data_IF_546701151276
#
_entry.id   IF_546701151276
#
_cell.length_a   1.000
_cell.length_b   1.000
_cell.length_c   1.000
_cell.angle_alpha   90.00
_cell.angle_beta   90.00
_cell.angle_gamma   90.00
#
_symmetry.space_group_name_H-M   'P 1'
#
loop_
_entity.id
_entity.type
_entity.pdbx_description
1 polymer ?
#
# COMPACT_ATOMS: atom_id res chain seq x y z
N UNK A 1 -15.69 -21.36 -24.89
CA UNK A 1 -13.87 -20.71 -24.67
C UNK A 1 -13.77 -19.54 -24.47
N UNK A 2 -13.21 -19.32 -23.35
CA UNK A 2 -13.21 -17.58 -23.15
C UNK A 2 -11.51 -17.29 -23.98
N UNK A 3 -12.06 -16.76 -24.69
CA UNK A 3 -11.10 -15.50 -25.52
C UNK A 3 -9.56 -15.43 -24.70
N UNK A 4 -8.35 -16.25 -25.35
CA UNK A 4 -7.45 -16.00 -24.87
C UNK A 4 -6.70 -14.35 -24.60
N UNK A 5 -6.66 -13.70 -23.68
CA UNK A 5 -6.27 -12.76 -23.18
C UNK A 5 -4.68 -12.26 -23.29
N UNK A 6 -4.14 -11.38 -23.93
CA UNK A 6 -3.07 -11.03 -23.79
C UNK A 6 -2.18 -9.88 -22.58
N UNK A 7 -1.66 -10.44 -22.05
CA UNK A 7 -0.94 -9.36 -21.04
C UNK A 7 0.88 -8.90 -21.39
N UNK A 8 1.24 -7.46 -21.70
CA UNK A 8 1.89 -7.07 -21.73
C UNK A 8 2.90 -6.63 -19.59
N UNK A 9 4.07 -7.44 -20.27
CA UNK A 9 4.80 -7.05 -18.71
C UNK A 9 6.28 -5.96 -19.48
N UNK A 10 6.06 -5.03 -18.63
CA UNK A 10 6.92 -3.50 -18.93
C UNK A 10 8.12 -4.52 -17.89
N UNK A 11 8.18 -5.13 -16.59
CA UNK A 11 9.15 -5.51 -16.29
C UNK A 11 9.29 -6.42 -15.58
N UNK A 12 10.71 -6.89 -15.74
CA UNK A 12 10.74 -8.57 -14.74
C UNK A 12 9.60 -8.46 -13.27
N UNK A 13 8.51 -9.32 -13.98
CA UNK A 13 7.32 -9.92 -13.08
C UNK A 13 7.64 -11.46 -12.49
N UNK A 14 7.26 -11.56 -10.89
CA UNK A 14 7.77 -12.66 -10.39
C UNK A 14 7.15 -14.11 -11.11
N UNK A 15 7.95 -15.06 -11.16
CA UNK A 15 7.87 -16.22 -12.43
C UNK A 15 6.24 -16.70 -11.09
N UNK A 16 6.35 -16.28 -10.00
CA UNK A 16 4.83 -16.98 -8.95
C UNK A 16 3.77 -16.12 -9.39
N UNK A 17 4.17 -14.80 -9.59
CA UNK A 17 2.72 -14.13 -9.78
C UNK A 17 2.35 -14.29 -11.15
N UNK A 18 3.01 -14.59 -12.15
CA UNK A 18 2.42 -14.80 -13.62
C UNK A 18 2.00 -15.94 -13.62
N UNK A 19 2.42 -17.09 -12.62
CA UNK A 19 1.64 -18.60 -12.55
C UNK A 19 0.42 -18.29 -11.63
N UNK A 20 -0.11 -17.18 -11.35
CA UNK A 20 -1.10 -16.98 -11.07
C UNK A 20 -2.26 -16.70 -12.16
N UNK A 21 -1.64 -15.94 -13.34
CA UNK A 21 -2.92 -15.63 -14.38
C UNK A 21 -2.80 -16.86 -14.98
N UNK A 22 -4.27 -17.29 -15.55
CA UNK A 22 -4.61 -18.42 -16.46
C UNK A 22 -3.95 -18.97 -17.49
N UNK A 23 -3.66 -20.22 -18.03
CA UNK A 23 -2.79 -20.86 -18.43
C UNK A 23 -2.86 -20.33 -20.21
N UNK A 24 -3.66 -20.28 -20.55
CA UNK A 24 -4.75 -19.83 -21.78
C UNK A 24 -4.41 -18.53 -22.14
N UNK A 25 -3.64 -17.60 -21.12
CA UNK A 25 -3.24 -16.26 -21.54
C UNK A 25 -2.09 -16.09 -21.81
N UNK A 26 -2.08 -15.49 -23.15
CA UNK A 26 -0.43 -14.86 -23.63
C UNK A 26 0.05 -13.90 -23.20
N UNK A 27 1.40 -14.31 -22.57
CA UNK A 27 2.30 -13.10 -21.33
C UNK A 27 3.26 -12.78 -21.67
N UNK A 28 3.79 -11.78 -22.09
CA UNK A 28 5.24 -11.43 -22.81
C UNK A 28 5.65 -10.36 -22.97
N UNK A 29 7.19 -9.74 -22.98
CA UNK A 29 7.65 -7.79 -22.75
C UNK A 29 7.02 -7.50 -24.13
N UNK A 30 6.87 -8.45 -25.30
CA UNK A 30 6.67 -7.99 -26.45
C UNK A 30 5.30 -8.19 -27.66
N UNK A 31 4.19 -8.31 -26.51
CA UNK A 31 2.65 -8.28 -26.52
C UNK A 31 2.43 -7.02 -27.11
N UNK A 32 1.88 -7.47 -28.61
CA UNK A 32 1.38 -6.05 -29.31
C UNK A 32 -0.20 -6.15 -29.12
N UNK A 33 -0.61 -5.25 -28.81
CA UNK A 33 -2.34 -5.11 -28.25
C UNK A 33 -2.95 -5.79 -27.07
N UNK A 34 -2.22 -5.63 -26.30
CA UNK A 34 -2.40 -6.24 -24.56
C UNK A 34 -4.32 -5.74 -24.19
N UNK A 35 -4.49 -6.78 -23.75
CA UNK A 35 -5.77 -6.36 -22.75
C UNK A 35 -5.07 -5.88 -21.71
N UNK A 36 -4.35 -6.10 -21.15
CA UNK A 36 -3.65 -5.75 -19.54
C UNK A 36 -2.50 -5.37 -19.45
N UNK A 37 -2.01 -4.60 -18.78
CA UNK A 37 -0.24 -4.18 -18.63
C UNK A 37 -0.18 -5.09 -17.15
N UNK A 38 1.13 -5.29 -16.86
CA UNK A 38 1.79 -5.35 -15.48
C UNK A 38 2.55 -4.59 -15.61
N UNK A 39 2.86 -4.32 -14.37
CA UNK A 39 4.12 -3.35 -14.34
C UNK A 39 4.87 -2.74 -12.78
N UNK A 40 6.30 -2.53 -12.83
CA UNK A 40 6.26 -2.59 -11.36
C UNK A 40 6.76 -0.97 -11.20
N UNK A 41 7.97 -0.88 -11.76
CA UNK A 41 8.53 0.72 -11.46
C UNK A 41 9.21 1.19 -12.90
N UNK A 42 8.62 0.79 -14.45
CA UNK A 42 8.75 1.20 -15.20
C UNK A 42 8.30 2.21 -15.33
N UNK A 43 7.99 3.68 -16.34
CA UNK A 43 7.63 4.69 -16.14
C UNK A 43 6.14 4.34 -17.52
N UNK A 44 5.18 4.85 -17.35
CA UNK A 44 3.75 5.26 -18.45
C UNK A 44 3.24 5.95 -18.98
N UNK A 45 3.76 7.13 -17.90
CA UNK A 45 3.62 8.40 -18.68
C UNK A 45 3.52 8.78 -20.08
N UNK A 46 4.88 8.20 -20.25
CA UNK A 46 5.23 8.83 -21.65
C UNK A 46 4.95 7.57 -23.30
N UNK A 47 4.59 6.67 -22.33
CA UNK A 47 4.01 5.54 -23.28
C UNK A 47 2.46 5.61 -23.96
N UNK A 48 2.53 5.20 -25.37
CA UNK A 48 1.27 4.77 -25.97
C UNK A 48 0.89 3.77 -25.42
N UNK A 49 -0.05 3.73 -24.76
CA UNK A 49 -1.36 3.02 -24.15
C UNK A 49 -1.88 2.47 -25.21
N UNK A 50 -2.19 1.09 -25.84
CA UNK A 50 -3.27 0.69 -26.46
C UNK A 50 -4.75 1.23 -26.02
N UNK A 51 -5.41 1.16 -27.08
CA UNK A 51 -6.79 1.49 -26.66
C UNK A 51 -7.51 0.13 -26.29
N UNK A 52 -6.66 -1.45 -26.85
CA UNK A 52 -7.41 -2.78 -26.28
C UNK A 52 -6.96 -2.75 -24.79
N UNK A 53 -5.98 -2.03 -24.00
CA UNK A 53 -5.72 -2.11 -22.85
C UNK A 53 -7.26 -2.01 -22.24
N UNK A 54 -7.38 -2.85 -21.22
CA UNK A 54 -8.47 -2.48 -20.43
C UNK A 54 -8.29 -3.19 -18.58
N UNK A 55 -7.55 -2.81 -18.76
CA UNK A 55 -6.60 -2.70 -16.77
C UNK A 55 -5.42 -3.01 -16.94
N UNK A 56 -4.37 -2.18 -15.90
CA UNK A 56 -3.44 -2.23 -15.41
C UNK A 56 -3.20 -2.18 -14.28
N UNK A 57 -2.08 -3.58 -13.85
CA UNK A 57 -1.63 -4.07 -12.68
C UNK A 57 -0.49 -3.65 -12.62
N UNK A 58 -0.66 -3.19 -11.36
CA UNK A 58 1.06 -2.37 -10.36
C UNK A 58 1.43 -3.48 -8.95
N UNK A 59 2.49 -4.48 -9.45
CA UNK A 59 3.41 -4.75 -8.11
C UNK A 59 3.81 -3.91 -7.27
N UNK A 60 2.89 -3.55 -6.65
CA UNK A 60 3.46 -3.05 -5.65
C UNK A 60 2.54 -1.52 -4.85
N UNK A 61 2.49 -1.00 -4.11
CA UNK A 61 1.48 -0.31 -3.34
C UNK A 61 1.64 1.32 -3.70
N UNK A 62 2.75 2.06 -4.56
CA UNK A 62 2.53 3.39 -5.21
C UNK A 62 1.88 2.79 -6.63
N UNK A 63 1.74 3.78 -7.03
CA UNK A 63 1.17 4.26 -8.49
C UNK A 63 1.70 5.39 -9.22
N UNK A 64 2.91 6.18 -8.87
CA UNK A 64 3.69 7.49 -9.30
C UNK A 64 4.17 7.55 -11.28
N UNK A 65 4.24 6.14 -10.97
CA UNK A 65 4.90 5.72 -12.32
C UNK A 65 4.02 5.62 -13.73
N UNK A 66 2.28 5.55 -13.52
CA UNK A 66 1.47 5.45 -14.05
C UNK A 66 0.15 6.54 -14.42
N UNK A 67 -0.06 6.64 -15.42
CA UNK A 67 -0.95 7.94 -15.82
C UNK A 67 -2.49 7.95 -14.91
N UNK A 68 -2.56 7.69 -13.94
CA UNK A 68 -3.94 7.23 -13.40
C UNK A 68 -5.33 8.26 -13.91
N UNK A 69 -4.88 9.05 -13.90
CA UNK A 69 -6.16 9.89 -14.36
C UNK A 69 -6.57 10.07 -15.98
N UNK A 70 -5.69 9.61 -17.16
CA UNK A 70 -6.20 9.42 -18.38
C UNK A 70 -6.37 8.04 -18.29
N UNK A 71 -6.43 7.13 -17.64
CA UNK A 71 -6.83 5.33 -17.26
C UNK A 71 -8.28 5.70 -16.71
N UNK A 72 -8.76 6.51 -15.91
CA UNK A 72 -10.19 6.77 -15.31
C UNK A 72 -10.45 7.57 -16.29
N UNK A 73 -10.26 8.49 -17.32
CA UNK A 73 -11.17 8.73 -18.63
C UNK A 73 -11.41 7.75 -19.27
N UNK A 74 -10.44 6.94 -19.67
CA UNK A 74 -10.97 6.06 -20.55
C UNK A 74 -11.41 4.43 -20.25
N UNK A 75 -11.82 4.57 -18.40
CA UNK A 75 -12.91 3.39 -17.97
C UNK A 75 -11.95 2.41 -17.45
N UNK A 76 -10.65 2.57 -17.49
CA UNK A 76 -9.73 1.28 -17.36
C UNK A 76 -9.20 1.51 -15.82
N UNK A 77 -9.27 0.85 -14.79
CA UNK A 77 -8.92 0.23 -13.85
C UNK A 77 -7.21 -0.02 -14.16
N UNK A 78 -6.65 0.89 -12.46
CA UNK A 78 -5.60 0.85 -12.19
C UNK A 78 -5.10 0.36 -10.68
N UNK A 79 -4.83 -1.24 -10.45
CA UNK A 79 -5.06 -1.94 -9.51
C UNK A 79 -3.19 -1.95 -9.10
N UNK A 80 -3.45 -1.86 -7.71
CA UNK A 80 -1.98 -2.05 -6.55
C UNK A 80 -1.80 -2.95 -6.05
N UNK A 81 -0.84 -3.24 -5.07
CA UNK A 81 -0.74 -4.13 -3.93
C UNK A 81 -0.66 -3.62 -3.19
N UNK A 82 -1.86 -3.03 -1.93
CA UNK A 82 -1.65 -3.07 -0.80
C UNK A 82 -1.50 -3.46 -0.10
N UNK A 83 -0.74 -3.62 1.48
CA UNK A 83 -0.36 -4.54 2.25
C UNK A 83 0.14 -5.57 1.62
N UNK A 84 0.78 -6.56 0.30
CA UNK A 84 1.14 -7.32 -0.01
C UNK A 84 3.14 -7.48 0.40
N UNK A 85 3.47 -5.80 0.54
CA UNK A 85 4.30 -5.79 1.57
C UNK A 85 4.65 -6.12 3.21
N UNK A 86 3.59 -5.77 3.81
CA UNK A 86 3.07 -5.42 5.23
C UNK A 86 4.14 -6.32 5.91
N UNK A 87 4.30 -7.67 5.69
CA UNK A 87 5.46 -8.71 6.53
C UNK A 87 7.02 -7.92 6.73
N UNK A 88 7.13 -7.77 5.36
CA UNK A 88 8.52 -7.02 4.74
C UNK A 88 8.89 -5.57 5.73
N UNK A 89 7.67 -4.44 5.93
CA UNK A 89 8.01 -3.41 6.30
C UNK A 89 7.70 -3.88 7.87
N UNK A 90 7.13 -4.21 8.52
CA UNK A 90 6.89 -5.06 9.71
C UNK A 90 8.35 -5.60 10.24
N UNK A 91 8.70 -6.67 9.53
CA UNK A 91 9.87 -6.79 10.29
C UNK A 91 11.02 -5.59 9.98
N UNK A 92 11.18 -4.81 9.45
CA UNK A 92 12.10 -3.78 9.33
C UNK A 92 11.82 -2.78 10.01
N UNK A 93 10.26 -2.29 10.71
CA UNK A 93 10.18 -1.46 11.87
C UNK A 93 10.54 -2.45 13.08
N UNK A 94 10.09 -3.72 13.35
CA UNK A 94 10.95 -4.35 14.67
C UNK A 94 12.48 -3.93 14.67
N UNK A 95 12.90 -4.66 13.31
CA UNK A 95 14.69 -4.74 13.43
C UNK A 95 14.58 -2.90 13.81
N UNK A 96 14.06 -1.75 13.24
CA UNK A 96 14.31 -0.50 13.67
C UNK A 96 14.32 -0.24 15.49
N UNK A 97 12.92 -0.27 15.51
CA UNK A 97 12.86 -0.58 17.23
C UNK A 97 14.13 -1.13 17.86
N UNK A 98 15.04 -2.42 17.78
CA UNK A 98 15.77 -2.97 18.14
C UNK A 98 17.25 -1.90 17.93
N UNK A 99 17.25 -1.50 17.05
CA UNK A 99 18.47 -0.59 16.51
C UNK A 99 18.45 0.83 17.68
N UNK A 100 17.57 0.96 17.83
CA UNK A 100 17.08 2.34 18.79
C UNK A 100 17.31 2.21 19.93
N UNK A 101 17.08 0.78 20.65
CA UNK A 101 16.91 0.19 21.91
C UNK A 101 18.24 0.09 22.42
N UNK A 102 18.62 -0.12 20.86
CA UNK A 102 20.61 -1.26 22.09
C UNK A 102 21.48 -0.63 21.59
N UNK A 103 21.23 0.43 20.60
CA UNK A 103 22.16 1.43 20.07
C UNK A 103 23.28 1.11 18.88
N UNK A 104 22.34 -0.35 18.22
CA UNK A 104 23.33 -1.19 17.31
C UNK A 104 24.36 -0.46 16.38
N UNK A 105 23.48 0.68 15.73
CA UNK A 105 24.37 1.19 14.74
C UNK A 105 25.91 2.08 15.11
N UNK A 106 25.59 3.01 16.27
CA UNK A 106 26.55 3.54 17.05
C UNK A 106 27.67 2.48 17.12
N UNK A 107 26.96 1.55 17.90
CA UNK A 107 28.31 0.52 18.56
C UNK A 107 28.97 -0.33 17.58
N UNK A 108 28.32 -1.25 16.46
CA UNK A 108 28.54 -0.87 14.93
C UNK A 108 29.81 -0.29 14.65
N UNK A 109 29.60 1.11 14.40
CA UNK A 109 30.32 2.37 14.04
C UNK A 109 31.77 2.01 14.90
N UNK A 110 31.57 1.86 15.80
CA UNK A 110 32.47 1.92 17.04
C UNK A 110 33.91 1.23 16.95
N UNK A 111 33.27 -0.42 17.12
CA UNK A 111 34.00 -1.25 16.84
C UNK A 111 34.90 -1.62 15.50
N UNK A 112 34.03 -0.75 14.37
CA UNK A 112 34.46 -1.02 12.77
C UNK A 112 35.81 0.04 13.12
N UNK A 113 35.29 1.41 13.82
CA UNK A 113 36.74 2.33 13.80
C UNK A 113 38.03 2.05 14.64
N UNK A 114 37.82 0.77 15.16
CA UNK A 114 39.13 0.25 16.39
C UNK A 114 40.29 -0.33 15.35
N UNK A 115 41.15 0.00 15.71
CA UNK A 115 42.74 -0.83 15.28
C UNK A 115 43.96 -0.94 16.57
N UNK A 116 44.20 -1.86 15.71
CA UNK A 116 45.64 -2.70 16.70
C UNK A 116 45.69 -4.14 16.65
N UNK A 117 46.27 -4.50 17.83
CA UNK A 117 46.47 -5.60 18.12
C UNK A 117 45.15 -6.58 18.94
N UNK A 118 44.64 -8.14 18.90
CA UNK A 118 43.44 -8.11 19.68
C UNK A 118 43.12 -7.98 21.50
N UNK A 119 44.37 -7.64 21.38
CA UNK A 119 44.37 -7.01 23.15
C UNK A 119 43.98 -5.77 23.44
N UNK A 120 44.83 -4.69 22.25
CA UNK A 120 44.19 -3.81 21.95
C UNK A 120 42.65 -3.03 22.09
N UNK A 121 42.24 -4.01 21.11
CA UNK A 121 40.59 -4.15 20.70
C UNK A 121 39.72 -4.48 22.07
N UNK A 122 40.53 -5.80 22.41
CA UNK A 122 39.72 -5.82 23.92
C UNK A 122 39.31 -4.83 25.01
N UNK A 123 40.90 -3.94 25.24
CA UNK A 123 40.40 -3.29 25.81
C UNK A 123 39.44 -2.09 25.56
N UNK A 124 39.98 -1.53 24.35
CA UNK A 124 38.88 -0.29 23.91
C UNK A 124 37.41 -0.60 23.86
N UNK A 125 37.51 -1.73 23.45
CA UNK A 125 35.85 -2.41 23.82
C UNK A 125 35.48 -2.51 25.02
N UNK A 126 35.91 -2.84 26.37
CA UNK A 126 35.74 -2.89 27.21
C UNK A 126 35.65 -1.38 27.87
N UNK A 127 36.25 -0.83 27.65
CA UNK A 127 36.21 0.89 28.34
C UNK A 127 35.09 1.37 27.26
N UNK A 128 34.70 1.37 26.45
CA UNK A 128 33.65 1.71 25.42
C UNK A 128 32.49 1.60 26.13
N UNK A 129 32.15 0.17 26.21
CA UNK A 129 30.47 -0.34 26.57
C UNK A 129 29.79 0.42 26.94
N UNK A 130 29.99 0.84 28.25
CA UNK A 130 29.12 1.78 28.90
C UNK A 130 28.47 2.72 28.56
N UNK A 131 28.76 3.06 27.18
CA UNK A 131 28.40 4.67 26.09
C UNK A 131 27.33 3.77 25.51
N UNK A 132 26.79 2.62 25.31
CA UNK A 132 26.48 1.82 24.22
C UNK A 132 25.17 1.30 25.01
N UNK A 133 24.98 1.46 26.55
CA UNK A 133 23.65 1.16 27.28
C UNK A 133 22.40 1.32 26.71
N UNK A 134 21.21 0.42 26.64
CA UNK A 134 20.32 0.62 26.14
C UNK A 134 19.25 0.06 26.75
N UNK A 135 18.14 -0.20 26.42
CA UNK A 135 17.48 -0.81 26.86
C UNK A 135 16.36 -1.77 26.44
N UNK A 136 15.18 -2.54 27.07
CA UNK A 136 14.46 -3.64 26.83
C UNK A 136 13.19 -3.08 26.47
N UNK A 137 12.69 -3.85 25.34
CA UNK A 137 11.35 -3.93 24.97
C UNK A 137 10.08 -3.78 25.94
N UNK A 138 10.27 -5.38 26.43
CA UNK A 138 8.79 -6.08 27.75
C UNK A 138 8.25 -4.28 27.95
N UNK A 139 6.84 -4.53 28.49
CA UNK A 139 6.91 -3.40 29.57
C UNK A 139 6.66 -1.77 28.83
N UNK A 140 6.89 -1.24 27.43
CA UNK A 140 7.35 0.13 27.34
C UNK A 140 6.25 0.11 26.15
N UNK A 141 5.72 0.64 25.80
CA UNK A 141 4.28 1.30 24.94
C UNK A 141 5.19 1.81 23.61
N UNK A 142 4.34 1.18 22.51
CA UNK A 142 4.74 1.00 20.90
C UNK A 142 3.53 2.07 21.20
N UNK A 143 3.40 3.67 20.19
CA UNK A 143 2.34 3.80 19.74
C UNK A 143 2.54 4.11 18.07
N UNK A 144 1.15 3.56 17.51
CA UNK A 144 1.13 3.59 16.11
C UNK A 144 -0.07 4.64 15.66
N UNK A 145 0.53 5.17 15.11
CA UNK A 145 -0.03 6.25 13.96
C UNK A 145 -0.46 5.67 12.52
N UNK A 146 -1.71 4.95 12.11
CA UNK A 146 -1.86 4.37 10.92
C UNK A 146 -1.95 2.65 11.45
N UNK A 147 -3.17 2.15 11.03
CA UNK A 147 -3.67 1.09 11.73
C UNK A 147 -4.13 -0.07 10.78
N UNK A 148 -3.62 0.26 9.70
CA UNK A 148 -3.93 -0.52 8.18
C UNK A 148 -2.93 -2.06 7.98
N UNK A 149 -2.82 -2.17 7.23
CA UNK A 149 -2.18 -3.76 6.96
C UNK A 149 -0.82 -4.17 8.01
N UNK A 150 0.05 -2.75 7.46
CA UNK A 150 1.51 -2.79 8.21
C UNK A 150 1.05 -2.78 10.21
N UNK A 151 0.64 -1.49 10.15
CA UNK A 151 0.34 -1.33 11.17
C UNK A 151 -0.33 -2.61 12.07
N UNK A 152 -1.17 -3.25 11.66
CA UNK A 152 -2.14 -4.69 12.73
C UNK A 152 -1.07 -5.67 12.72
N UNK A 153 -0.03 -5.72 11.87
CA UNK A 153 1.24 -6.86 12.05
C UNK A 153 2.33 -6.44 13.00
N UNK A 154 2.44 -4.84 13.02
CA UNK A 154 3.36 -4.73 14.04
C UNK A 154 3.01 -4.77 15.19
N UNK A 155 2.06 -4.44 15.42
CA UNK A 155 0.94 -4.69 16.72
C UNK A 155 0.82 -5.88 17.36
N UNK A 156 0.87 -6.59 16.24
CA UNK A 156 1.19 -8.11 16.78
C UNK A 156 2.03 -8.82 17.60
N UNK A 157 3.24 -8.27 16.37
CA UNK A 157 4.82 -8.48 16.88
C UNK A 157 4.85 -7.76 18.03
N UNK A 158 4.73 -6.53 18.11
CA UNK A 158 5.15 -6.04 19.71
C UNK A 158 4.49 -6.74 20.84
N UNK A 159 3.08 -6.55 20.49
CA UNK A 159 2.49 -7.55 21.93
C UNK A 159 3.36 -8.68 21.87
N UNK A 160 3.60 -9.55 21.14
CA UNK A 160 4.51 -10.71 21.45
C UNK A 160 5.70 -10.87 21.68
N UNK A 161 6.72 -9.65 21.47
CA UNK A 161 7.60 -8.94 22.20
C UNK A 161 7.40 -8.67 23.75
N UNK A 162 6.10 -8.41 24.41
CA UNK A 162 5.81 -7.75 25.74
C UNK A 162 5.94 -6.80 25.52
N UNK A 163 5.41 -5.56 24.57
CA UNK A 163 4.86 -4.02 24.83
C UNK A 163 3.36 -4.16 24.90
N UNK A 164 3.35 -3.08 25.16
CA UNK A 164 1.91 -2.26 25.16
C UNK A 164 1.38 -1.79 24.13
N UNK A 165 0.40 -1.28 23.60
CA UNK A 165 0.10 -1.09 22.17
C UNK A 165 -0.93 -0.03 21.77
N UNK A 166 -0.64 1.07 21.84
CA UNK A 166 -1.72 2.15 21.78
C UNK A 166 -1.78 2.84 19.90
N UNK A 167 -2.83 2.62 19.95
CA UNK A 167 -2.95 3.23 18.10
C UNK A 167 -4.02 4.32 17.82
N UNK A 168 -3.52 5.20 16.70
CA UNK A 168 -4.30 5.68 16.24
C UNK A 168 -4.75 5.71 14.53
N UNK A 169 -6.09 5.24 14.04
CA UNK A 169 -5.75 5.54 12.59
C UNK A 169 -7.63 6.29 12.38
N UNK A 170 -7.87 7.48 11.82
CA UNK A 170 -8.33 8.12 11.59
C UNK A 170 -9.37 7.69 10.44
N UNK A 171 -9.18 6.61 9.38
CA UNK A 171 -9.53 6.21 8.35
C UNK A 171 -9.64 4.23 8.60
N UNK A 172 -9.98 3.80 9.84
CA UNK A 172 -9.70 2.22 10.17
C UNK A 172 -11.14 1.51 9.45
N UNK A 173 -10.83 0.80 8.44
CA UNK A 173 -11.63 0.40 7.61
C UNK A 173 -12.06 -1.47 8.53
N UNK A 174 -13.52 -1.70 8.91
CA UNK A 174 -13.99 -2.28 9.37
C UNK A 174 -13.35 -4.16 9.08
N UNK A 175 -12.48 -3.81 8.41
CA UNK A 175 -11.87 -4.92 7.77
C UNK A 175 -10.13 -5.13 8.85
N UNK A 176 -9.97 -3.94 8.89
CA UNK A 176 -8.50 -3.31 9.82
C UNK A 176 -8.46 -3.60 11.01
N UNK A 177 -10.09 -3.42 11.60
CA UNK A 177 -10.66 -3.18 13.00
C UNK A 177 -10.77 -5.07 13.28
N UNK A 178 -11.12 -5.72 12.37
CA UNK A 178 -11.28 -6.93 12.61
C UNK A 178 -9.75 -7.58 12.79
N UNK A 179 -8.62 -7.40 11.81
CA UNK A 179 -7.32 -7.93 11.61
C UNK A 179 -6.68 -7.11 13.46
N UNK A 180 -7.09 -6.04 14.01
CA UNK A 180 -6.39 -5.68 15.09
C UNK A 180 -6.30 -6.44 16.44
N UNK A 181 -5.11 -6.60 17.11
CA UNK A 181 -5.27 -7.64 17.99
C UNK A 181 -6.02 -6.88 19.38
N UNK A 182 -6.61 -7.95 20.03
CA UNK A 182 -7.72 -7.12 20.93
C UNK A 182 -7.07 -6.22 22.42
N UNK A 183 -6.15 -6.65 22.33
CA UNK A 183 -4.80 -6.13 23.11
C UNK A 183 -4.30 -4.68 22.82
N UNK A 184 -4.35 -4.10 22.03
CA UNK A 184 -4.10 -2.65 21.11
C UNK A 184 -5.04 -1.60 21.92
N UNK A 185 -4.78 -0.49 22.30
CA UNK A 185 -5.90 0.59 23.14
C UNK A 185 -5.57 1.36 21.85
N UNK A 186 -7.14 1.96 21.66
CA UNK A 186 -7.01 2.75 20.62
C UNK A 186 -7.42 4.53 21.26
N UNK A 187 -6.31 4.99 20.44
CA UNK A 187 -6.39 6.59 20.71
C UNK A 187 -7.37 7.48 19.44
N UNK A 188 -7.85 8.49 20.31
CA UNK A 188 -8.64 9.59 20.12
C UNK A 188 -7.69 10.50 18.76
N UNK A 189 -6.97 10.95 19.13
CA UNK A 189 -6.16 11.83 18.05
C UNK A 189 -4.68 10.75 17.99
N UNK A 190 -3.74 11.88 17.60
CA UNK A 190 -1.98 11.53 17.33
C UNK A 190 -1.63 11.53 18.58
N UNK A 191 -2.31 13.14 19.07
CA UNK A 191 -1.67 13.50 20.53
C UNK A 191 -1.52 12.51 22.04
N UNK A 192 -2.53 11.84 22.17
CA UNK A 192 -2.95 10.77 22.89
C UNK A 192 -1.89 9.64 22.96
N UNK A 193 -1.73 9.16 21.34
CA UNK A 193 -0.58 8.14 21.13
C UNK A 193 1.12 8.85 21.77
N UNK A 194 1.14 9.96 21.18
CA UNK A 194 2.70 10.35 21.29
C UNK A 194 2.93 10.68 22.74
N UNK A 195 1.90 11.05 23.83
CA UNK A 195 2.17 11.47 25.17
C UNK A 195 2.59 9.76 26.10
N UNK A 196 1.77 8.39 25.19
CA UNK A 196 2.34 8.05 26.28
C UNK A 196 2.80 6.99 25.61
N UNK A 197 3.82 6.61 24.60
CA UNK A 197 4.11 6.21 23.71
C UNK A 197 5.70 6.47 24.47
N UNK A 198 6.36 5.62 24.27
CA UNK A 198 7.94 4.92 24.76
C UNK A 198 8.83 5.15 23.09
N UNK A 199 7.93 4.36 22.10
CA UNK A 199 8.38 3.95 20.78
C UNK A 199 7.05 4.72 19.90
N UNK A 200 7.37 4.99 18.81
CA UNK A 200 6.15 5.67 17.96
C UNK A 200 6.28 5.41 16.20
N UNK A 201 5.62 4.52 15.56
CA UNK A 201 6.23 4.09 14.46
C UNK A 201 4.48 4.65 13.73
N UNK A 202 5.35 5.20 12.44
CA UNK A 202 4.41 6.31 11.57
C UNK A 202 3.84 5.42 10.54
N UNK A 203 2.72 4.98 9.64
CA UNK A 203 2.18 4.36 8.99
C UNK A 203 1.23 4.95 7.68
N UNK A 204 1.19 5.98 7.68
CA UNK A 204 -0.08 7.05 6.76
C UNK A 204 0.55 7.14 5.65
N UNK A 205 -0.47 7.61 4.69
CA UNK A 205 0.06 8.09 3.30
C UNK A 205 0.51 9.79 3.44
N UNK A 206 1.16 10.10 2.42
CA UNK A 206 1.63 11.20 2.33
C UNK A 206 0.58 11.96 1.51
N UNK A 207 -0.01 13.16 2.55
CA UNK A 207 -1.07 14.24 2.00
C UNK A 207 -1.00 14.76 2.76
N UNK A 208 -1.92 16.16 2.30
CA UNK A 208 -1.64 17.12 2.95
C UNK A 208 -1.96 17.40 4.39
N UNK A 209 -2.93 16.82 4.84
CA UNK A 209 -2.92 16.69 6.32
C UNK A 209 -2.01 15.87 7.26
N UNK A 210 -1.31 15.05 6.30
CA UNK A 210 -0.16 14.02 7.11
C UNK A 210 1.03 14.51 6.42
N UNK A 211 1.30 15.84 6.16
CA UNK A 211 2.80 16.35 5.39
C UNK A 211 3.03 17.16 7.31
N UNK A 212 4.47 16.46 7.31
CA UNK A 212 4.86 17.06 8.63
C UNK A 212 3.93 16.88 9.86
N UNK A 213 3.68 15.68 9.95
CA UNK A 213 2.40 15.41 11.25
C UNK A 213 3.16 15.18 11.80
N UNK A 214 4.64 14.99 12.07
CA UNK A 214 5.56 15.02 13.36
C UNK A 214 5.91 16.06 13.30
N UNK A 215 6.07 17.04 13.73
CA UNK A 215 6.55 18.71 13.93
C UNK A 215 6.66 18.99 15.01
N UNK A 216 8.07 20.07 15.20
CA UNK A 216 8.57 20.40 16.35
C UNK A 216 7.39 20.57 17.96
N UNK A 217 6.18 21.13 17.68
CA UNK A 217 5.03 20.95 18.93
C UNK A 217 4.60 20.13 19.02
N UNK A 218 3.90 18.61 18.25
CA UNK A 218 3.62 17.37 18.35
C UNK A 218 5.15 16.44 19.13
N UNK A 219 6.50 16.84 18.21
CA UNK A 219 7.54 15.94 18.93
C UNK A 219 7.59 16.78 20.84
N UNK A 220 7.52 18.12 20.73
CA UNK A 220 7.15 18.84 22.40
C UNK A 220 6.18 17.60 23.03
N UNK A 221 5.14 17.01 22.67
CA UNK A 221 4.17 16.47 23.49
C UNK A 221 4.65 14.85 23.56
N UNK A 222 5.95 14.33 23.37
CA UNK A 222 5.89 12.80 23.36
C UNK A 222 6.93 13.20 24.22
N UNK A 223 6.94 11.28 24.92
CA UNK A 223 7.89 11.25 26.17
C UNK A 223 9.02 11.67 25.60
N UNK A 224 9.75 11.95 26.89
CA UNK A 224 11.65 12.23 27.00
C UNK A 224 11.95 10.65 26.54
N UNK A 225 12.91 11.12 25.92
CA UNK A 225 13.66 9.78 24.98
C UNK A 225 13.20 9.02 24.44
N UNK A 226 12.03 9.25 23.95
CA UNK A 226 11.10 8.07 22.78
C UNK A 226 12.32 7.95 21.36
N UNK A 227 11.42 6.99 21.31
CA UNK A 227 12.09 6.58 19.88
C UNK A 227 11.40 6.80 19.14
N UNK A 228 11.18 7.54 17.53
CA UNK A 228 10.98 7.64 16.60
C UNK A 228 11.15 6.64 15.23
N UNK A 229 9.93 5.90 14.74
CA UNK A 229 10.33 5.53 13.35
C UNK A 229 9.19 6.18 12.43
N UNK A 230 9.93 6.05 11.39
CA UNK A 230 9.31 6.65 10.12
C UNK A 230 9.21 5.64 8.72
N UNK A 231 8.59 4.73 8.60
CA UNK A 231 8.95 3.80 7.13
C UNK A 231 7.90 4.01 6.46
N UNK A 232 6.64 4.98 6.64
CA UNK A 232 5.54 5.38 5.91
C UNK A 232 6.09 6.06 4.52
N UNK A 233 6.19 7.10 4.65
CA UNK A 233 6.76 8.25 3.80
C UNK A 233 7.52 9.47 3.94
N UNK A 234 8.23 9.88 2.47
CA UNK A 234 9.00 10.87 3.38
C UNK A 234 8.26 12.35 3.56
N UNK A 235 8.49 13.29 4.16
CA UNK A 235 7.40 14.55 4.46
C UNK A 235 6.62 14.32 4.93
N UNK A 236 6.30 12.98 5.69
CA UNK A 236 5.60 13.00 7.19
C UNK A 236 6.56 13.56 8.61
N UNK A 237 7.20 13.54 8.86
CA UNK A 237 8.32 14.07 9.73
C UNK A 237 9.43 14.96 8.96
N UNK A 238 8.98 16.20 9.80
CA UNK A 238 9.91 17.13 9.76
C UNK A 238 11.36 16.98 10.54
N UNK A 239 12.27 16.88 9.55
CA UNK A 239 13.54 16.85 9.62
C UNK A 239 14.20 17.49 10.72
N UNK A 240 14.41 18.79 10.50
CA UNK A 240 14.82 19.94 11.65
C UNK A 240 14.39 19.64 12.50
N UNK A 241 12.98 19.70 13.05
CA UNK A 241 12.36 19.35 14.55
C UNK A 241 13.36 17.99 14.84
N UNK A 242 13.16 17.16 14.33
CA UNK A 242 13.97 15.87 14.81
C UNK A 242 15.22 16.25 15.23
N UNK A 243 15.83 16.09 14.19
CA UNK A 243 17.30 16.76 14.98
C UNK A 243 17.56 17.86 15.92
N UNK A 244 16.88 19.01 15.99
CA UNK A 244 16.95 19.36 17.55
C UNK A 244 16.46 18.60 18.61
N UNK A 245 15.18 18.11 18.06
CA UNK A 245 14.86 17.14 19.35
C UNK A 245 16.20 15.87 20.02
N UNK A 246 16.72 15.64 19.16
CA UNK A 246 17.51 14.53 19.37
C UNK A 246 18.92 15.05 20.06
N UNK A 247 19.10 16.39 19.52
CA UNK A 247 20.65 17.53 19.99
C UNK A 247 19.96 17.76 22.10
N UNK A 248 18.59 17.95 21.80
CA UNK A 248 18.35 18.56 23.10
C UNK A 248 17.76 17.60 24.05
N UNK A 249 18.48 16.43 23.40
CA UNK A 249 17.73 14.17 24.25
C UNK A 249 16.50 14.26 24.49
N UNK A 250 15.07 15.63 24.08
CA UNK A 250 13.52 14.92 23.80
C UNK A 250 13.50 13.52 22.71
N UNK A 251 14.04 13.31 21.85
CA UNK A 251 14.18 12.08 21.56
C UNK A 251 15.42 11.32 22.05
N UNK A 252 15.98 10.04 22.24
CA UNK A 252 16.29 8.91 21.94
C UNK A 252 17.06 8.51 20.65
N UNK A 253 16.46 8.83 19.93
CA UNK A 253 16.64 7.58 18.25
C UNK A 253 15.70 8.10 17.42
N UNK A 254 16.13 8.02 16.40
CA UNK A 254 14.98 8.53 14.63
C UNK A 254 16.02 7.39 14.04
N UNK A 255 14.95 6.43 13.48
CA UNK A 255 15.22 5.57 12.84
C UNK A 255 14.05 5.96 11.23
N UNK A 256 14.59 5.76 9.68
CA UNK A 256 13.72 5.87 8.50
C UNK A 256 14.19 5.61 7.63
N UNK A 257 13.52 5.12 6.66
CA UNK A 257 13.83 4.62 5.42
C UNK A 257 13.87 5.81 4.33
N UNK A 258 14.15 6.91 4.72
CA UNK A 258 14.34 8.45 3.84
C UNK A 258 15.13 8.89 4.41
N UNK A 259 16.51 8.85 4.12
CA UNK A 259 18.08 9.45 4.22
C UNK A 259 17.62 11.21 3.34
N UNK A 260 18.47 11.43 4.20
CA UNK A 260 18.14 13.06 3.71
C UNK A 260 19.35 14.00 4.11
N UNK A 261 19.88 15.16 3.87
CA UNK A 261 21.14 15.73 4.21
C UNK A 261 21.31 15.81 5.44
N UNK A 262 19.95 16.84 5.91
CA UNK A 262 20.02 16.90 7.64
C UNK A 262 20.28 16.05 8.29
N UNK A 263 20.01 14.62 7.55
CA UNK A 263 19.94 13.74 8.96
C UNK A 263 21.69 13.01 8.84
N UNK A 264 21.95 13.56 7.79
CA UNK A 264 23.44 12.52 6.86
C UNK A 264 24.23 13.15 8.28
N UNK A 265 24.95 11.58 9.25
CA UNK A 265 25.86 11.43 9.78
C UNK A 265 25.91 11.65 11.31
N UNK A 266 24.60 12.05 11.67
CA UNK A 266 23.90 12.35 13.37
C UNK A 266 24.04 11.27 13.90
N UNK A 267 25.26 10.81 15.03
CA UNK A 267 25.07 9.66 15.82
C UNK A 267 23.57 8.66 16.24
N UNK A 268 22.41 9.67 16.33
CA UNK A 268 21.24 9.00 16.83
C UNK A 268 19.95 8.90 15.66
N UNK A 269 20.76 9.33 14.57
CA UNK A 269 19.88 8.72 13.72
C UNK A 269 20.37 7.29 12.59
N UNK A 270 19.11 6.57 12.53
CA UNK A 270 19.64 5.55 11.37
C UNK A 270 18.54 5.52 10.19
N UNK A 271 19.00 6.17 9.04
CA UNK A 271 18.30 6.31 7.80
C UNK A 271 19.09 5.32 6.68
N UNK A 272 18.03 4.50 6.25
CA UNK A 272 17.66 3.18 5.42
C UNK A 272 17.20 3.84 3.77
N UNK A 273 17.96 3.15 2.99
CA UNK A 273 17.51 3.57 1.39
C UNK A 273 16.28 2.55 0.83
N UNK A 274 15.10 3.38 1.56
CA UNK A 274 14.02 2.81 1.45
C UNK A 274 13.40 1.16 0.69
N UNK A 275 14.09 0.49 2.20
CA UNK A 275 13.78 -0.59 2.17
C UNK A 275 12.62 -1.74 2.31
N UNK A 276 11.66 -1.10 2.90
CA UNK A 276 10.53 -1.39 3.54
C UNK A 276 9.92 -2.27 2.51
N UNK A 277 9.77 -2.04 1.08
CA UNK A 277 9.69 -3.47 0.19
C UNK A 277 10.76 -4.36 -0.71
N UNK A 278 11.84 -4.23 -0.08
CA UNK A 278 12.77 -4.60 -0.62
C UNK A 278 13.27 -5.62 -0.54
N UNK A 279 12.14 -7.07 -0.32
CA UNK A 279 12.50 -8.04 -0.42
C UNK A 279 11.76 -9.07 -1.23
N UNK A 280 12.71 -10.36 -1.72
CA UNK A 280 12.27 -10.99 -2.86
C UNK A 280 10.59 -11.58 -2.54
N UNK A 281 10.30 -11.91 -1.24
CA UNK A 281 8.58 -12.08 -0.81
C UNK A 281 7.91 -11.20 -1.38
N UNK A 282 8.36 -9.93 -0.85
CA UNK A 282 7.15 -8.90 -0.79
C UNK A 282 7.18 -8.48 -2.86
N UNK A 283 7.98 -8.40 -3.56
CA UNK A 283 7.57 -8.49 -4.66
C UNK A 283 7.15 -9.59 -5.69
N UNK A 284 7.17 -10.75 -4.99
CA UNK A 284 6.36 -11.87 -5.45
C UNK A 284 4.95 -11.83 -4.82
N UNK A 285 4.44 -11.56 -3.51
CA UNK A 285 3.63 -11.13 -3.43
C UNK A 285 2.66 -10.04 -3.51
N UNK A 286 3.76 -9.20 -4.31
CA UNK A 286 2.89 -8.21 -5.04
C UNK A 286 2.59 -8.50 -6.20
N UNK A 287 3.40 -9.19 -6.96
CA UNK A 287 3.16 -9.48 -7.81
C UNK A 287 1.97 -10.64 -8.14
N UNK A 288 1.62 -11.64 -7.41
CA UNK A 288 0.96 -12.85 -7.11
C UNK A 288 -0.40 -11.85 -6.72
N UNK A 289 -1.06 -10.92 -5.97
CA UNK A 289 -1.69 -10.36 -5.57
C UNK A 289 -2.53 -9.38 -7.08
N UNK A 290 -1.83 -8.70 -7.86
CA UNK A 290 -1.92 -8.29 -8.70
C UNK A 290 -2.31 -9.01 -9.76
N UNK A 291 -1.74 -10.31 -10.38
CA UNK A 291 -2.32 -10.75 -11.55
C UNK A 291 -3.86 -11.68 -10.90
N UNK A 292 -3.76 -12.09 -9.88
CA UNK A 292 -5.27 -12.39 -9.27
C UNK A 292 -6.28 -11.20 -9.47
N UNK A 293 -6.03 -10.64 -9.10
CA UNK A 293 -7.16 -8.68 -9.50
C UNK A 293 -7.21 -8.40 -10.40
N UNK A 294 -6.07 -8.44 -11.55
CA UNK A 294 -6.44 -8.65 -13.34
C UNK A 294 -7.42 -9.61 -13.69
N UNK A 295 -7.33 -11.17 -13.28
CA UNK A 295 -7.31 -12.35 -13.57
C UNK A 295 -8.88 -11.93 -13.60
N UNK A 296 -9.51 -11.45 -12.04
CA UNK A 296 -10.48 -11.45 -11.57
C UNK A 296 -11.64 -10.10 -12.49
N UNK A 297 -10.99 -9.20 -12.47
CA UNK A 297 -11.09 -7.67 -13.26
C UNK A 297 -11.73 -8.82 -14.75
N UNK A 298 -10.70 -9.05 -15.39
CA UNK A 298 -10.80 -9.20 -16.56
C UNK A 298 -11.76 -10.47 -17.39
N UNK A 299 -11.97 -11.56 -16.13
CA UNK A 299 -12.98 -12.49 -16.40
C UNK A 299 -14.04 -12.42 -15.53
N UNK A 300 -14.36 -11.63 -14.56
CA UNK A 300 -16.12 -11.55 -14.11
C UNK A 300 -15.88 -9.93 -13.32
N UNK A 301 -15.24 -8.80 -14.08
CA UNK A 301 -15.20 -7.12 -14.01
C UNK A 301 -15.39 -7.27 -12.47
N UNK A 302 -14.73 -8.04 -11.69
CA UNK A 302 -14.82 -8.15 -9.98
C UNK A 302 -13.80 -6.67 -9.99
N UNK A 303 -14.04 -5.86 -8.84
CA UNK A 303 -12.40 -4.55 -8.83
C UNK A 303 -11.81 -4.47 -7.64
N UNK A 304 -10.97 -5.08 -7.34
CA UNK A 304 -10.60 -4.82 -5.41
C UNK A 304 -9.44 -4.24 -5.93
N UNK A 305 -8.96 -3.27 -4.71
CA UNK A 305 -7.87 -2.56 -4.95
C UNK A 305 -7.44 -1.57 -5.92
N UNK A 306 -8.44 -1.20 -6.53
CA UNK A 306 -8.10 -0.02 -7.47
C UNK A 306 -7.63 1.17 -7.17
N UNK A 307 -6.69 2.13 -6.94
CA UNK A 307 -6.60 3.49 -6.77
C UNK A 307 -7.41 4.23 -7.73
N UNK A 308 -7.91 4.29 -8.79
CA UNK A 308 -9.45 5.29 -9.71
C UNK A 308 -10.43 4.76 -9.79
N UNK A 309 -10.66 3.22 -8.96
CA UNK A 309 -12.08 3.31 -9.11
C UNK A 309 -12.73 2.08 -7.57
N UNK A 310 -13.70 2.37 -7.88
CA UNK A 310 -14.05 1.87 -5.98
C UNK A 310 -14.15 -0.04 -5.93
N UNK A 311 -13.94 -0.71 -4.87
CA UNK A 311 -14.12 -1.81 -4.21
C UNK A 311 -16.02 -2.20 -4.86
N UNK A 312 -15.87 -3.08 -6.14
CA UNK A 312 -16.93 -3.80 -6.51
C UNK A 312 -16.56 -5.50 -6.38
N UNK A 313 -17.26 -6.24 -6.16
CA UNK A 313 -17.14 -7.49 -5.79
C UNK A 313 -18.94 -7.93 -5.93
N UNK A 314 -18.91 -8.51 -7.06
CA UNK A 314 -20.32 -9.61 -7.24
C UNK A 314 -20.02 -11.22 -7.69
N UNK A 315 -20.39 -12.02 -6.61
CA UNK A 315 -20.91 -13.42 -6.58
C UNK A 315 -21.21 -13.29 -8.26
N UNK A 316 -20.77 -14.67 -9.21
CA UNK A 316 -21.64 -15.00 -10.61
C UNK A 316 -23.06 -15.62 -10.25
N UNK A 317 -23.88 -14.95 -10.63
CA UNK A 317 -25.12 -15.96 -10.79
C UNK A 317 -25.87 -15.98 -12.04
N UNK A 318 -25.05 -15.43 -12.71
CA UNK A 318 -25.76 -15.60 -14.10
C UNK A 318 -24.36 -15.66 -15.19
N UNK A 319 -24.65 -16.80 -16.39
CA UNK A 319 -23.78 -16.92 -17.46
C UNK A 319 -23.67 -15.69 -17.95
N UNK A 320 -24.04 -14.31 -18.01
CA UNK A 320 -24.29 -13.52 -18.63
C UNK A 320 -24.19 -12.21 -18.10
N UNK A 321 -23.12 -11.10 -17.71
CA UNK A 321 -22.53 -10.40 -16.93
C UNK A 321 -22.21 -8.75 -18.02
N UNK A 322 -22.66 -7.80 -17.30
CA UNK A 322 -21.65 -6.70 -17.97
C UNK A 322 -21.54 -5.85 -16.99
N UNK A 323 -19.80 -5.45 -17.22
CA UNK A 323 -19.64 -4.64 -16.21
C UNK A 323 -19.41 -3.09 -17.38
N UNK A 324 -19.60 -2.12 -16.62
CA UNK A 324 -19.86 -0.74 -16.92
C UNK A 324 -19.27 0.71 -15.87
N UNK A 325 -18.49 1.41 -16.70
CA UNK A 325 -17.34 1.94 -15.96
C UNK A 325 -17.97 3.31 -16.66
N UNK A 326 -18.23 4.45 -15.67
CA UNK A 326 -18.75 5.68 -15.79
C UNK A 326 -18.25 7.40 -15.17
N UNK A 327 -18.49 8.34 -15.80
CA UNK A 327 -18.22 8.85 -15.09
C UNK A 327 -19.40 8.93 -13.32
N UNK A 328 -19.26 9.52 -12.34
CA UNK A 328 -19.95 9.21 -10.74
C UNK A 328 -21.01 10.82 -11.41
N UNK A 329 -21.97 10.41 -12.18
CA UNK A 329 -23.33 11.69 -12.56
C UNK A 329 -24.15 11.12 -11.93
N UNK A 330 -25.19 12.32 -11.92
CA UNK A 330 -26.93 11.57 -11.80
C UNK A 330 -27.48 10.60 -12.48
N UNK A 331 -28.56 10.35 -12.56
CA UNK A 331 -29.08 9.09 -13.12
C UNK A 331 -28.53 8.01 -14.30
N UNK A 332 -26.89 7.90 -13.86
CA UNK A 332 -26.71 6.62 -14.28
C UNK A 332 -26.86 5.92 -15.05
N UNK A 333 -27.57 5.14 -13.30
CA UNK A 333 -28.00 3.63 -12.42
C UNK A 333 -29.25 3.39 -13.59
N UNK A 334 -30.03 5.05 -13.53
CA UNK A 334 -31.70 4.87 -14.12
C UNK A 334 -31.50 4.67 -15.61
N UNK A 335 -30.28 5.63 -16.63
CA UNK A 335 -30.13 5.08 -18.11
C UNK A 335 -29.98 3.83 -18.45
N UNK A 336 -28.67 3.06 -17.67
CA UNK A 336 -28.53 1.53 -17.94
C UNK A 336 -29.72 0.30 -17.77
N UNK A 337 -30.61 0.79 -16.36
CA UNK A 337 -31.46 -0.19 -16.48
C UNK A 337 -32.02 0.44 -17.27
N UNK A 338 -32.61 1.53 -17.77
CA UNK A 338 -33.76 1.46 -19.05
C UNK A 338 -33.19 1.27 -20.73
N UNK A 339 -31.95 0.92 -20.98
CA UNK A 339 -31.62 0.00 -22.23
C UNK A 339 -31.74 -0.95 -21.93
N UNK A 340 -31.13 -1.88 -20.43
CA UNK A 340 -31.16 -3.29 -20.42
C UNK A 340 -32.69 -3.71 -20.40
N UNK A 341 -33.80 -2.58 -19.58
CA UNK A 341 -35.36 -2.86 -19.87
C UNK A 341 -36.02 -2.94 -20.99
N UNK A 342 -35.70 -1.93 -21.96
CA UNK A 342 -36.20 -1.65 -23.44
C UNK A 342 -35.62 -2.75 -24.64
N UNK A 343 -34.70 -3.16 -23.88
CA UNK A 343 -34.33 -4.64 -24.26
C UNK A 343 -34.81 -5.95 -24.18
N UNK A 344 -35.67 -6.01 -23.27
CA UNK A 344 -35.93 -7.22 -22.47
C UNK A 344 -35.41 -8.09 -21.87
N UNK A 345 -34.04 -7.30 -20.85
CA UNK A 345 -33.52 -8.49 -20.28
C UNK A 345 -33.59 -8.07 -18.74
N UNK A 346 -33.93 -8.85 -18.19
CA UNK A 346 -34.00 -9.12 -16.47
C UNK A 346 -32.75 -8.62 -15.96
N UNK A 347 -32.90 -8.07 -14.76
CA UNK A 347 -31.70 -8.30 -14.23
C UNK A 347 -31.61 -8.80 -12.84
N UNK A 348 -31.10 -9.92 -12.96
CA UNK A 348 -30.82 -11.03 -11.76
C UNK A 348 -30.42 -10.52 -10.55
N UNK A 349 -28.97 -9.91 -10.75
CA UNK A 349 -28.25 -8.90 -9.55
C UNK A 349 -27.60 -8.06 -10.12
N UNK A 350 -27.57 -6.54 -9.34
CA UNK A 350 -26.48 -5.49 -9.82
C UNK A 350 -26.05 -5.35 -8.69
N UNK A 351 -24.59 -4.78 -8.48
CA UNK A 351 -23.65 -3.65 -7.36
C UNK A 351 -23.47 -2.27 -8.55
N UNK A 352 -23.86 -1.46 -7.72
CA UNK A 352 -23.22 0.18 -7.92
C UNK A 352 -22.73 0.79 -7.23
N UNK A 353 -21.12 1.20 -7.25
CA UNK A 353 -20.63 1.66 -6.21
C UNK A 353 -19.39 3.08 -6.97
N UNK A 354 -19.83 3.95 -6.29
CA UNK A 354 -18.26 5.31 -6.68
C UNK A 354 -17.42 5.69 -5.74
N UNK A 355 -16.41 5.85 -6.58
CA UNK A 355 -15.13 6.46 -5.98
C UNK A 355 -14.85 8.16 -6.53
N UNK A 356 -14.96 9.23 -5.89
CA UNK A 356 -14.79 10.01 -6.41
C UNK A 356 -15.45 10.55 -7.66
N UNK A 357 -15.05 11.00 -8.98
CA UNK A 357 -15.76 11.40 -9.64
C UNK A 357 -15.86 10.11 -10.52
N UNK A 358 -15.68 8.34 -10.12
CA UNK A 358 -15.76 7.54 -10.76
C UNK A 358 -16.70 6.66 -10.06
N UNK A 359 -17.59 6.29 -11.10
CA UNK A 359 -18.54 5.11 -11.09
C UNK A 359 -18.56 3.79 -11.57
N UNK A 360 -18.63 2.23 -11.28
CA UNK A 360 -18.75 1.18 -11.73
C UNK A 360 -19.97 0.52 -11.27
N UNK A 361 -20.60 -0.08 -12.21
CA UNK A 361 -22.13 -0.89 -12.14
C UNK A 361 -21.71 -2.46 -12.91
N UNK A 362 -21.84 -3.27 -11.75
CA UNK A 362 -21.60 -4.76 -11.88
C UNK A 362 -23.14 -5.20 -12.28
N UNK A 363 -23.46 -6.04 -13.18
CA UNK A 363 -25.12 -6.37 -13.87
C UNK A 363 -24.61 -7.44 -14.03
N UNK A 364 -25.48 -8.72 -13.38
CA UNK A 364 -25.82 -9.90 -13.72
C UNK A 364 -27.52 -10.10 -14.51
N UNK A 365 -27.35 -10.28 -16.07
CA UNK A 365 -28.69 -10.55 -16.75
C UNK A 365 -29.16 -12.00 -17.31
N UNK A 366 -30.26 -12.32 -17.13
CA UNK A 366 -30.67 -13.64 -17.51
C UNK A 366 -30.60 -13.73 -18.95
N UNK A 367 -30.18 -13.78 -20.04
CA UNK A 367 -29.82 -13.59 -21.12
C UNK A 367 -29.03 -13.26 -21.98
N UNK A 368 -28.08 -13.43 -23.00
CA UNK A 368 -27.19 -12.94 -23.88
C UNK A 368 -27.72 -11.40 -24.18
N UNK A 369 -26.26 -10.87 -24.27
CA UNK A 369 -26.13 -9.29 -24.32
C UNK A 369 -25.83 -9.05 -25.81
N UNK A 370 -26.61 -8.93 -26.90
CA UNK A 370 -26.67 -8.36 -27.58
C UNK A 370 -25.57 -7.15 -28.38
N UNK A 371 -24.36 -7.02 -29.29
CA UNK A 371 -23.83 -6.03 -29.52
C UNK A 371 -24.48 -4.69 -30.08
N UNK A 372 -25.62 -4.87 -30.34
CA UNK A 372 -26.49 -3.59 -30.23
C UNK A 372 -27.00 -2.75 -28.83
N UNK A 373 -26.95 -3.55 -27.91
CA UNK A 373 -27.26 -3.28 -26.48
C UNK A 373 -26.10 -2.43 -26.31
N UNK A 374 -24.82 -3.54 -25.82
CA UNK A 374 -23.32 -2.68 -25.95
C UNK A 374 -22.98 -1.77 -26.22
N UNK A 375 -23.64 -1.66 -27.93
CA UNK A 375 -23.52 -0.06 -28.41
C UNK A 375 -24.32 0.80 -27.69
N UNK A 376 -25.59 0.84 -27.34
CA UNK A 376 -26.57 1.65 -26.84
C UNK A 376 -26.15 1.89 -25.40
N UNK A 377 -25.69 0.83 -24.29
CA UNK A 377 -25.04 1.40 -23.49
C UNK A 377 -23.68 2.23 -23.35
N UNK A 378 -23.08 1.79 -24.36
CA UNK A 378 -21.66 2.93 -24.49
C UNK A 378 -21.96 4.07 -25.41
N UNK A 379 -23.09 4.35 -25.80
CA UNK A 379 -23.61 5.47 -26.31
C UNK A 379 -24.25 6.70 -24.81
N UNK A 380 -24.54 5.98 -24.08
CA UNK A 380 -24.72 6.99 -22.79
C UNK A 380 -23.78 8.07 -22.39
N UNK A 381 -23.98 8.91 -22.51
CA UNK A 381 -23.21 10.19 -22.30
C UNK A 381 -22.87 10.11 -20.69
N UNK A 382 -21.34 10.13 -20.24
CA UNK A 382 -20.77 9.49 -18.99
C UNK A 382 -20.33 7.94 -19.15
N UNK A 383 -20.79 7.21 -19.52
CA UNK A 383 -20.37 5.84 -20.16
C UNK A 383 -18.76 5.91 -20.63
N UNK A 384 -17.62 5.27 -19.74
CA UNK A 384 -16.53 5.48 -20.32
C UNK A 384 -16.12 4.71 -20.75
N UNK A 385 -16.54 3.10 -20.34
CA UNK A 385 -16.37 1.57 -20.98
C UNK A 385 -17.52 0.70 -20.38
N UNK A 386 -18.05 -0.54 -21.22
CA UNK A 386 -18.71 -0.98 -21.32
C UNK A 386 -18.19 -2.38 -22.04
N UNK A 387 -18.37 -3.79 -21.01
CA UNK A 387 -17.64 -5.07 -21.13
C UNK A 387 -18.59 -6.20 -20.85
N UNK A 388 -19.40 -6.58 -21.83
CA UNK A 388 -20.03 -8.50 -21.76
C UNK A 388 -18.96 -9.25 -21.21
N UNK A 389 -19.68 -9.93 -20.16
CA UNK A 389 -18.25 -10.92 -19.78
C UNK A 389 -18.94 -12.22 -19.47
N UNK A 390 -19.60 -12.91 -20.64
CA UNK A 390 -19.99 -14.49 -21.00
C UNK A 390 -19.16 -15.71 -20.30
N UNK A 391 -20.17 -16.48 -19.25
CA UNK A 391 -19.40 -17.40 -18.83
C UNK A 391 -18.57 -18.87 -19.55
#
# INVERSE_FOLDING_TARGET
>A
MAEARKILTLNAISAKGLARLPQHYVVGGDVSEPDAILVRSASMHDMDIPVTVQAIGRAGAGTNNIPVKKLSERGVPVFNAPGANANAVKELVIAGMLMGARNLVPALKFVDGLSGTDEAMHKATEAGKKQFAGFELPGRTLGLIGLGAIGSHIAEAAIRLGMNVVGFDPGITVDAAWRLPSQVKRAENVEDVLRVADFVSLHVPLLDGTRNLINVQRIGVMRPGAVLLNFAREGVVDNAAVVEALDTGKLHAYICDFPANALKGHAKVVALPHLGASTGEAEENCAVMVAVQVTDYLENGNILNSVNFPNVNLARESDYRLAIANANVPNMVGQITSVLAAAGLNIHNMVNKSKGDMAYTLTDVDSAVSAEIIRQLSAIEGVLAVRYLPA
#
